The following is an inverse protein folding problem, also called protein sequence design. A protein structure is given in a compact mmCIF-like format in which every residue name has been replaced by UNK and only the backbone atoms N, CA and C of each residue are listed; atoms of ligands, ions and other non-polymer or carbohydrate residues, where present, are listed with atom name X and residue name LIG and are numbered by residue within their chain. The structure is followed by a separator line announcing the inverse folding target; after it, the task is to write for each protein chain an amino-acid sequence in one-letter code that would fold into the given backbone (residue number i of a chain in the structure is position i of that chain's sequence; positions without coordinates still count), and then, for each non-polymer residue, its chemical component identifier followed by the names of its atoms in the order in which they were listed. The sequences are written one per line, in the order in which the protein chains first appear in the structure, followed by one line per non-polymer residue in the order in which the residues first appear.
data_IF_112718588289
#
_entry.id   IF_112718588289
#
_cell.length_a   1.000
_cell.length_b   1.000
_cell.length_c   1.000
_cell.angle_alpha   90.00
_cell.angle_beta   90.00
_cell.angle_gamma   90.00
#
_symmetry.space_group_name_H-M   'P 1'
#
loop_
_entity.id
_entity.type
_entity.pdbx_description
1 polymer ?
#
# COMPACT_ATOMS: atom_id res chain seq x y z
N UNK A 1 25.95 -0.94 3.09
CA UNK A 1 27.14 0.02 3.19
C UNK A 1 28.63 -0.07 4.41
N UNK A 2 29.17 0.04 3.53
CA UNK A 2 31.16 -0.32 4.70
C UNK A 2 31.12 1.03 5.52
N UNK A 3 31.43 0.46 7.16
CA UNK A 3 32.02 1.63 7.68
C UNK A 3 33.26 2.38 7.17
N UNK A 4 33.64 3.51 7.11
CA UNK A 4 34.75 4.35 6.47
C UNK A 4 36.07 3.61 6.29
N UNK A 5 36.20 3.42 7.85
CA UNK A 5 37.63 3.26 8.92
C UNK A 5 37.67 1.22 8.62
N UNK A 6 36.89 0.68 8.80
CA UNK A 6 37.11 -0.79 8.95
C UNK A 6 36.73 -1.52 8.39
N UNK A 7 36.15 -0.73 6.95
CA UNK A 7 35.15 -1.73 6.13
C UNK A 7 34.46 -2.80 6.09
N UNK A 8 34.11 -2.91 7.38
CA UNK A 8 32.84 -4.39 7.60
C UNK A 8 31.79 -3.95 7.30
N UNK A 9 30.82 -4.37 6.78
CA UNK A 9 29.31 -4.83 6.49
C UNK A 9 28.61 -4.49 7.76
N UNK A 10 27.90 -3.10 7.73
CA UNK A 10 26.88 -2.64 8.25
C UNK A 10 25.92 -3.66 8.10
N UNK A 11 25.61 -4.41 9.03
CA UNK A 11 24.49 -5.00 9.60
C UNK A 11 23.14 -4.59 10.09
N UNK A 12 23.46 -3.58 10.52
CA UNK A 12 21.95 -2.65 11.17
C UNK A 12 22.48 -1.59 11.20
N UNK A 13 20.96 -1.07 10.71
CA UNK A 13 21.28 0.56 10.21
C UNK A 13 20.55 1.22 11.54
N UNK A 14 19.53 0.53 12.53
CA UNK A 14 18.52 1.42 13.15
C UNK A 14 19.12 1.79 14.08
N UNK A 15 20.29 1.83 14.50
CA UNK A 15 20.92 2.21 15.89
C UNK A 15 22.28 3.10 15.75
N UNK A 16 22.10 3.16 13.88
CA UNK A 16 23.62 4.54 13.77
C UNK A 16 22.77 6.30 14.53
N UNK A 17 24.17 6.37 14.85
CA UNK A 17 23.92 7.55 15.34
C UNK A 17 24.44 8.65 14.42
N UNK A 18 23.33 9.58 13.82
CA UNK A 18 23.87 10.79 12.98
C UNK A 18 25.18 11.61 13.40
N UNK A 19 26.39 11.55 12.42
CA UNK A 19 27.68 12.25 13.10
C UNK A 19 27.52 13.97 12.90
N UNK A 20 26.72 14.58 14.20
CA UNK A 20 26.27 15.64 14.16
C UNK A 20 27.12 17.03 13.75
N UNK A 21 28.88 16.29 14.53
CA UNK A 21 30.12 17.45 13.92
C UNK A 21 30.24 17.43 12.61
N UNK A 22 30.61 16.69 12.08
CA UNK A 22 30.49 16.46 10.37
C UNK A 22 29.42 17.54 10.04
N UNK A 23 28.63 16.97 10.19
CA UNK A 23 26.90 18.00 9.55
C UNK A 23 26.94 19.23 9.47
N UNK A 24 27.29 19.34 10.89
CA UNK A 24 27.65 21.07 11.50
C UNK A 24 28.80 21.79 10.91
N UNK A 25 29.72 21.25 10.34
CA UNK A 25 31.15 20.93 9.82
C UNK A 25 30.72 21.64 8.18
N UNK A 26 30.00 20.45 7.45
CA UNK A 26 29.60 21.02 6.26
C UNK A 26 28.76 21.91 5.64
N UNK A 27 27.48 22.66 6.87
CA UNK A 27 26.90 23.41 6.86
C UNK A 27 27.31 24.67 7.22
N UNK A 28 28.31 24.75 7.91
CA UNK A 28 29.32 26.12 8.24
C UNK A 28 29.85 26.32 6.94
N UNK A 29 30.62 25.32 6.46
CA UNK A 29 31.17 25.45 5.12
C UNK A 29 30.61 26.11 4.09
N UNK A 30 29.11 25.25 3.95
CA UNK A 30 28.55 25.93 2.59
C UNK A 30 27.88 27.30 3.36
N UNK A 31 27.65 27.84 4.67
CA UNK A 31 26.84 29.19 4.60
C UNK A 31 28.24 30.25 4.68
N UNK A 32 29.57 29.56 4.78
CA UNK A 32 30.72 30.45 4.50
C UNK A 32 31.15 30.97 2.77
N UNK A 33 30.50 30.06 2.00
CA UNK A 33 30.83 29.64 0.47
C UNK A 33 29.61 30.17 -0.69
N UNK A 34 27.96 30.74 0.65
CA UNK A 34 26.95 31.57 -0.38
C UNK A 34 27.19 32.03 -1.16
N UNK A 35 28.54 33.24 -1.00
CA UNK A 35 28.94 34.37 -2.23
C UNK A 35 29.64 33.70 -3.41
N UNK A 36 29.84 32.31 -3.83
CA UNK A 36 30.22 31.68 -4.54
C UNK A 36 29.02 30.76 -5.71
N UNK A 37 27.78 31.09 -4.69
CA UNK A 37 26.60 29.87 -5.25
C UNK A 37 26.37 29.09 -4.75
N UNK A 38 27.21 28.65 -3.50
CA UNK A 38 26.98 26.98 -2.80
C UNK A 38 25.89 27.12 -1.97
N UNK A 39 24.71 26.85 -1.74
CA UNK A 39 23.56 26.65 -1.14
C UNK A 39 23.53 25.86 -0.27
N UNK A 40 22.65 25.96 0.63
CA UNK A 40 22.97 25.20 2.35
C UNK A 40 21.92 24.03 2.31
N UNK A 41 22.94 22.51 1.91
CA UNK A 41 22.21 21.22 1.88
C UNK A 41 20.94 21.40 2.97
N UNK A 42 19.95 21.07 3.04
CA UNK A 42 18.75 21.42 4.12
C UNK A 42 19.51 19.93 5.19
N UNK A 43 18.76 20.22 6.12
CA UNK A 43 18.98 19.37 7.04
C UNK A 43 17.78 18.15 7.41
N UNK A 44 18.03 17.21 7.24
CA UNK A 44 16.68 16.08 7.50
C UNK A 44 15.62 16.72 8.64
N UNK A 45 14.80 16.76 8.36
CA UNK A 45 13.83 17.01 9.49
C UNK A 45 14.15 15.95 11.13
N UNK A 46 14.47 16.28 11.99
CA UNK A 46 14.26 14.98 12.94
C UNK A 46 13.44 14.09 12.69
N UNK A 47 14.00 12.76 13.12
CA UNK A 47 12.61 11.41 12.92
C UNK A 47 11.51 11.78 14.02
N UNK A 48 10.57 11.23 13.69
CA UNK A 48 9.11 11.41 14.68
C UNK A 48 9.05 10.96 15.71
N UNK A 49 8.99 11.45 16.67
CA UNK A 49 9.13 10.64 18.10
C UNK A 49 7.74 9.68 17.72
N UNK A 50 8.04 8.38 18.82
CA UNK A 50 7.27 7.44 18.70
C UNK A 50 5.78 7.42 19.89
N UNK A 51 6.20 8.20 20.45
CA UNK A 51 5.04 9.08 21.50
C UNK A 51 4.12 9.65 21.29
N UNK A 52 4.12 10.50 20.15
CA UNK A 52 3.83 11.42 19.15
C UNK A 52 2.82 10.76 18.42
N UNK A 53 3.23 9.75 17.92
CA UNK A 53 2.40 9.01 17.07
C UNK A 53 1.26 7.96 17.57
N UNK A 54 1.69 7.23 19.04
CA UNK A 54 0.99 6.59 19.82
C UNK A 54 -0.39 7.06 20.55
N UNK A 55 0.40 8.54 20.43
CA UNK A 55 -0.75 9.44 21.13
C UNK A 55 -1.87 9.79 20.38
N UNK A 56 -1.40 9.87 19.11
CA UNK A 56 -2.22 10.18 17.87
C UNK A 56 -3.18 8.86 17.40
N UNK A 57 -2.61 8.22 17.39
CA UNK A 57 -3.30 6.94 17.14
C UNK A 57 -4.31 6.78 18.32
N UNK A 58 -4.03 7.14 19.64
CA UNK A 58 -5.29 6.84 20.92
C UNK A 58 -6.48 7.41 21.00
N UNK A 59 -6.05 9.19 20.16
CA UNK A 59 -6.69 10.49 20.23
C UNK A 59 -7.50 9.65 18.91
N UNK A 60 -7.21 8.93 17.73
CA UNK A 60 -8.17 9.00 16.30
C UNK A 60 -8.90 7.87 17.11
N UNK A 61 -8.86 6.71 17.79
CA UNK A 61 -9.15 5.53 18.26
C UNK A 61 -10.42 6.10 18.93
N UNK A 62 -10.50 7.12 19.75
CA UNK A 62 -11.32 7.40 21.10
C UNK A 62 -12.19 8.76 20.55
N UNK A 63 -11.84 9.17 19.22
CA UNK A 63 -12.50 10.66 19.01
C UNK A 63 -13.69 10.56 17.78
N UNK A 64 -14.32 11.69 17.42
CA UNK A 64 -15.31 11.79 16.73
C UNK A 64 -14.69 11.59 15.56
N UNK A 65 -15.63 11.65 14.31
CA UNK A 65 -15.04 11.69 13.00
C UNK A 65 -14.41 12.47 12.47
N UNK A 66 -14.67 14.25 12.63
CA UNK A 66 -13.60 15.00 12.05
C UNK A 66 -12.27 14.76 13.34
N UNK A 67 -11.61 14.56 14.16
CA UNK A 67 -10.76 14.52 15.08
C UNK A 67 -10.11 13.74 14.21
N UNK A 68 -10.70 12.32 13.86
CA UNK A 68 -10.23 10.87 13.15
C UNK A 68 -9.42 11.34 11.87
N UNK A 69 -10.22 12.20 10.94
CA UNK A 69 -9.61 12.99 10.02
C UNK A 69 -8.42 13.48 10.08
N UNK A 70 -8.82 14.38 10.85
CA UNK A 70 -7.49 15.49 11.09
C UNK A 70 -5.98 14.59 12.09
N UNK A 71 -6.06 13.28 12.54
CA UNK A 71 -4.99 12.44 13.16
C UNK A 71 -4.93 11.62 11.59
N UNK A 72 -5.43 11.33 10.80
CA UNK A 72 -5.08 10.82 9.30
C UNK A 72 -4.21 11.70 8.61
N UNK A 73 -4.91 12.85 8.96
CA UNK A 73 -3.61 13.96 7.73
C UNK A 73 -3.02 13.74 8.40
N UNK A 74 -2.85 13.91 10.02
CA UNK A 74 -1.00 14.08 10.58
C UNK A 74 -0.80 13.53 10.07
N UNK A 75 -1.12 12.30 10.06
CA UNK A 75 -0.51 10.45 10.12
C UNK A 75 0.09 10.37 8.46
N UNK A 76 -0.82 11.04 7.74
CA UNK A 76 -0.43 11.15 6.14
C UNK A 76 1.01 12.13 5.80
N UNK A 77 1.01 13.50 6.66
CA UNK A 77 2.13 14.47 6.57
C UNK A 77 3.57 13.67 7.25
N UNK A 78 3.29 12.45 8.14
CA UNK A 78 4.24 11.60 8.54
C UNK A 78 5.00 11.01 7.75
N UNK A 79 4.15 10.13 6.88
CA UNK A 79 4.12 9.02 5.77
C UNK A 79 5.16 9.29 4.55
N UNK A 80 4.86 10.84 4.62
CA UNK A 80 5.18 11.43 3.06
C UNK A 80 6.85 12.00 3.64
N UNK A 81 7.18 11.76 4.63
CA UNK A 81 8.46 11.83 5.22
C UNK A 81 9.79 11.45 4.95
N UNK A 82 10.58 11.16 6.02
CA UNK A 82 11.67 10.19 5.48
C UNK A 82 11.18 8.48 5.65
N UNK A 83 12.14 7.44 5.14
CA UNK A 83 12.02 6.16 5.24
C UNK A 83 12.00 5.57 7.01
N UNK A 84 12.66 6.49 7.44
CA UNK A 84 12.61 6.18 8.76
C UNK A 84 11.94 6.48 9.60
N UNK A 85 10.63 7.62 9.10
CA UNK A 85 9.24 7.67 9.97
C UNK A 85 8.45 6.71 9.70
N UNK A 86 8.36 6.36 7.93
CA UNK A 86 7.38 5.12 7.86
C UNK A 86 7.86 3.65 8.78
N UNK A 87 9.27 3.48 9.01
CA UNK A 87 9.64 2.65 9.78
C UNK A 87 9.34 2.58 11.25
N UNK A 88 9.17 4.12 11.89
CA UNK A 88 8.79 4.34 12.80
C UNK A 88 7.57 4.17 13.08
N UNK A 89 6.57 4.66 12.39
CA UNK A 89 5.24 4.17 12.26
C UNK A 89 4.44 2.82 12.18
N UNK A 90 5.25 2.34 11.63
CA UNK A 90 5.00 0.73 11.43
C UNK A 90 5.58 0.08 13.25
N UNK A 91 6.48 0.44 13.55
CA UNK A 91 6.46 0.23 15.09
C UNK A 91 6.56 0.10 16.01
N UNK A 92 5.02 1.57 15.80
CA UNK A 92 4.00 2.29 16.47
C UNK A 92 3.12 1.87 16.33
N UNK A 93 2.29 0.94 15.58
CA UNK A 93 1.10 -0.21 15.34
C UNK A 93 0.55 0.86 14.26
N UNK A 94 0.45 1.91 13.73
CA UNK A 94 -0.02 2.85 13.05
C UNK A 94 -0.61 1.51 11.71
N UNK A 95 0.21 0.46 11.14
CA UNK A 95 -0.09 -0.16 10.31
C UNK A 95 -1.72 -1.14 10.87
N UNK A 96 -1.93 -1.53 11.62
CA UNK A 96 -2.76 -2.52 12.52
C UNK A 96 -3.93 -0.96 12.90
N UNK A 97 -3.67 -0.26 13.46
CA UNK A 97 -4.74 0.78 13.37
C UNK A 97 -5.37 1.15 11.90
N UNK A 98 -4.38 1.99 11.11
CA UNK A 98 -4.67 1.65 9.77
C UNK A 98 -5.81 0.88 9.03
N UNK A 99 -5.53 -0.57 9.57
CA UNK A 99 -5.79 -1.58 9.09
C UNK A 99 -7.62 -1.77 9.51
N UNK A 100 -7.63 -1.78 10.99
CA UNK A 100 -8.65 -1.60 11.51
C UNK A 100 -9.63 -0.50 11.39
N UNK A 101 -9.34 0.57 11.16
CA UNK A 101 -10.01 1.56 10.41
C UNK A 101 -10.89 1.63 8.93
N UNK A 102 -10.20 0.75 8.05
CA UNK A 102 -10.50 0.39 7.26
C UNK A 102 -11.62 -0.79 7.35
N UNK A 103 -11.03 -1.64 8.50
CA UNK A 103 -12.34 -3.04 8.69
C UNK A 103 -13.25 -2.15 9.10
N UNK A 104 -13.86 -1.47 10.37
CA UNK A 104 -14.55 -0.66 10.64
C UNK A 104 -15.68 -0.16 9.97
N UNK A 105 -15.22 0.46 8.90
CA UNK A 105 -15.71 1.53 7.82
C UNK A 105 -15.88 1.04 6.32
N UNK A 106 -15.33 -0.40 6.08
CA UNK A 106 -15.58 -0.75 4.68
C UNK A 106 -16.68 -0.72 4.31
N UNK A 107 -18.08 -1.08 5.18
CA UNK A 107 -19.53 -0.76 4.95
C UNK A 107 -20.25 0.23 3.85
N UNK A 108 -19.79 2.03 4.58
CA UNK A 108 -20.38 2.56 4.85
C UNK A 108 -19.44 3.85 3.56
N UNK A 109 -19.13 3.42 2.86
CA UNK A 109 -18.02 3.35 1.54
C UNK A 109 -19.27 4.56 1.36
N UNK A 110 -20.79 4.10 0.59
CA UNK A 110 -21.76 4.77 0.10
C UNK A 110 -22.09 5.79 0.58
N UNK A 111 -21.90 6.29 2.03
CA UNK A 111 -22.53 7.11 2.75
C UNK A 111 -21.83 8.20 3.10
N UNK A 112 -20.51 7.90 3.34
CA UNK A 112 -19.63 9.40 3.64
C UNK A 112 -19.16 10.16 2.21
N UNK A 113 -19.62 10.00 0.86
CA UNK A 113 -19.56 10.46 0.09
C UNK A 113 -20.67 12.10 0.01
N UNK A 114 -21.35 11.47 0.95
CA UNK A 114 -22.51 12.43 1.25
C UNK A 114 -22.41 13.79 2.23
N UNK A 115 -21.67 13.75 2.95
CA UNK A 115 -21.40 14.52 4.39
C UNK A 115 -20.50 15.51 4.03
N UNK A 116 -21.24 16.70 3.69
CA UNK A 116 -20.39 17.83 3.02
C UNK A 116 -19.79 18.46 4.55
N UNK A 117 -18.40 18.38 4.41
CA UNK A 117 -17.52 18.99 5.54
C UNK A 117 -16.25 19.10 4.54
N UNK A 118 -16.11 20.46 4.89
CA UNK A 118 -14.86 21.62 4.04
C UNK A 118 -14.00 20.88 3.58
N UNK A 119 -13.21 19.11 4.06
CA UNK A 119 -12.34 18.54 3.89
C UNK A 119 -12.55 17.28 2.53
N UNK A 120 -13.91 16.82 2.35
CA UNK A 120 -14.45 15.80 1.39
C UNK A 120 -13.60 14.68 1.84
N UNK A 121 -12.95 13.99 2.79
CA UNK A 121 -11.75 13.39 3.00
C UNK A 121 -12.41 11.68 3.32
N UNK A 122 -12.57 11.32 2.78
CA UNK A 122 -13.15 9.71 3.03
C UNK A 122 -12.28 8.71 3.66
N UNK A 123 -12.40 8.52 5.17
CA UNK A 123 -11.71 7.74 6.04
C UNK A 123 -11.32 6.64 5.48
N UNK A 124 -11.73 5.75 4.84
CA UNK A 124 -10.95 4.67 4.17
C UNK A 124 -10.31 4.78 3.31
N UNK A 125 -10.43 6.09 2.23
CA UNK A 125 -9.76 6.07 0.84
C UNK A 125 -8.10 6.54 1.83
N UNK A 126 -8.71 7.53 2.90
CA UNK A 126 -7.15 8.53 3.38
C UNK A 126 -6.28 7.54 3.75
N UNK A 127 -7.02 6.21 5.20
CA UNK A 127 -6.69 4.65 5.40
C UNK A 127 -6.01 4.31 4.76
N UNK A 128 -6.15 3.87 3.11
CA UNK A 128 -5.38 2.98 2.13
C UNK A 128 -4.16 3.90 1.57
N UNK A 129 -4.51 5.19 1.23
CA UNK A 129 -3.32 5.89 0.97
C UNK A 129 -2.53 5.99 1.96
N UNK A 130 -2.73 6.14 2.84
CA UNK A 130 -1.40 6.11 3.74
C UNK A 130 -0.74 4.36 3.86
N UNK A 131 -1.16 3.13 3.78
CA UNK A 131 -1.14 2.00 4.32
C UNK A 131 0.10 2.03 2.83
N UNK A 132 -0.58 2.41 1.12
CA UNK A 132 0.09 1.75 0.43
C UNK A 132 1.53 3.16 -0.11
N UNK A 133 1.81 4.13 1.04
CA UNK A 133 2.70 5.05 1.13
C UNK A 133 4.04 4.67 1.84
N UNK A 134 3.14 4.02 3.02
CA UNK A 134 4.14 3.74 4.22
C UNK A 134 5.72 2.60 3.63
N UNK A 135 5.56 1.22 2.31
CA UNK A 135 5.75 0.51 1.97
C UNK A 135 5.65 -0.12 3.23
N UNK A 136 5.00 -0.94 3.15
CA UNK A 136 4.79 -1.62 4.64
C UNK A 136 5.35 -3.27 4.80
N UNK A 137 6.40 -3.10 5.88
CA UNK A 137 7.55 -4.29 5.37
C UNK A 137 6.74 -5.75 5.54
N UNK A 138 7.74 -6.72 4.84
CA UNK A 138 7.15 -7.67 4.77
C UNK A 138 6.17 -8.40 5.57
N UNK A 139 6.84 -8.16 7.36
CA UNK A 139 6.42 -8.88 8.29
C UNK A 139 5.33 -8.07 8.76
N UNK A 140 4.60 -6.53 8.33
CA UNK A 140 3.41 -5.95 8.59
C UNK A 140 2.34 -6.32 7.18
N UNK A 141 2.88 -6.81 6.27
CA UNK A 141 1.92 -7.07 5.13
C UNK A 141 1.29 -8.88 5.79
N UNK A 142 1.98 -9.78 6.08
CA UNK A 142 1.66 -10.72 6.78
C UNK A 142 1.01 -10.65 7.62
N UNK A 143 1.02 -9.87 8.25
CA UNK A 143 0.03 -9.70 9.87
C UNK A 143 -1.26 -9.16 9.13
N UNK A 144 -1.17 -7.69 8.01
CA UNK A 144 -2.26 -7.86 7.22
C UNK A 144 -3.32 -8.71 6.60
N UNK A 145 -2.45 -9.69 6.23
CA UNK A 145 -2.79 -10.83 5.55
C UNK A 145 -4.17 -11.60 6.57
N UNK A 146 -3.38 -11.78 8.09
CA UNK A 146 -4.03 -12.50 9.01
C UNK A 146 -4.81 -11.81 9.57
N UNK A 147 -4.81 -10.37 9.19
CA UNK A 147 -5.69 -9.13 10.62
C UNK A 147 -6.98 -9.33 10.50
N UNK A 148 -7.02 -9.64 12.06
CA UNK A 148 -8.65 -9.95 12.34
C UNK A 148 -9.22 -11.13 11.41
N UNK A 149 -8.50 -12.41 11.37
CA UNK A 149 -9.09 -13.68 10.44
C UNK A 149 -9.43 -13.30 8.96
N UNK A 150 -8.57 -12.51 8.40
CA UNK A 150 -8.70 -12.18 7.35
C UNK A 150 -9.84 -11.11 6.86
N UNK A 151 -10.41 -10.45 7.83
CA UNK A 151 -11.17 -9.38 7.16
C UNK A 151 -10.91 -7.92 6.87
N UNK A 152 -9.77 -7.79 6.52
CA UNK A 152 -8.97 -6.59 6.03
C UNK A 152 -9.39 -7.04 4.81
N UNK A 153 -8.66 -7.83 3.91
CA UNK A 153 -8.51 -8.88 2.59
C UNK A 153 -10.80 -8.83 2.21
N UNK A 154 -11.43 -8.92 3.24
CA UNK A 154 -12.94 -8.78 3.12
C UNK A 154 -13.27 -7.36 2.70
N UNK A 155 -12.84 -6.46 3.65
CA UNK A 155 -12.80 -5.17 3.76
C UNK A 155 -12.25 -4.44 2.63
N UNK A 156 -11.36 -4.90 1.69
CA UNK A 156 -10.56 -4.93 0.27
C UNK A 156 -11.49 -4.68 -1.08
N UNK A 157 -12.00 -6.17 -0.79
CA UNK A 157 -12.89 -6.53 -1.25
C UNK A 157 -14.54 -5.75 -1.31
N UNK A 158 -14.78 -5.39 -0.62
CA UNK A 158 -15.93 -4.33 -0.32
C UNK A 158 -15.51 -2.68 -0.98
N UNK A 159 -14.20 -2.62 -0.73
CA UNK A 159 -13.68 -0.97 -1.03
C UNK A 159 -13.08 -1.43 -2.82
N UNK A 160 -13.28 -2.75 -3.44
CA UNK A 160 -13.26 -2.48 -4.93
C UNK A 160 -14.68 -2.62 -5.33
N UNK A 161 -15.52 -2.98 -4.92
CA UNK A 161 -17.05 -3.17 -5.05
C UNK A 161 -17.63 -1.71 -5.27
N UNK A 162 -17.38 -0.90 -4.21
CA UNK A 162 -18.23 0.61 -3.82
C UNK A 162 -17.14 1.55 -4.33
N UNK A 163 -15.42 1.38 -3.91
CA UNK A 163 -14.83 2.62 -4.06
C UNK A 163 -14.90 3.38 -5.59
N UNK A 164 -13.90 4.29 -5.39
CA UNK A 164 -13.84 5.42 -6.50
C UNK A 164 -12.58 4.77 -7.03
N UNK A 165 -12.34 5.55 -8.41
CA UNK A 165 -11.30 4.74 -8.52
C UNK A 165 -9.83 5.03 -7.63
N UNK A 166 -9.01 6.09 -7.39
CA UNK A 166 -8.27 6.18 -6.29
C UNK A 166 -8.12 5.14 -5.25
N UNK A 167 -9.18 4.90 -4.52
CA UNK A 167 -9.28 3.91 -3.18
C UNK A 167 -9.28 2.53 -4.00
N UNK A 168 -9.95 1.80 -5.04
CA UNK A 168 -9.67 0.79 -5.79
C UNK A 168 -8.32 0.43 -6.05
N UNK A 169 -7.61 2.04 -6.66
CA UNK A 169 -6.26 1.76 -7.13
C UNK A 169 -5.46 1.01 -5.98
N UNK A 170 -5.16 1.88 -4.84
CA UNK A 170 -4.67 1.71 -3.44
C UNK A 170 -4.52 0.00 -3.16
N UNK A 171 -6.01 -0.01 -2.69
CA UNK A 171 -7.00 -1.44 -2.61
C UNK A 171 -5.70 -2.25 -3.24
N UNK A 172 -5.83 -2.23 -5.07
CA UNK A 172 -5.12 -3.21 -6.22
C UNK A 172 -3.60 -3.74 -5.30
N UNK A 173 -3.22 -2.10 -5.07
CA UNK A 173 -1.96 -2.07 -4.67
C UNK A 173 -1.64 -2.99 -3.56
N UNK A 174 -2.16 -2.64 -2.83
CA UNK A 174 -2.35 -2.98 -1.51
C UNK A 174 -2.31 -5.31 -1.40
N UNK A 175 -3.22 -5.44 -2.32
CA UNK A 175 -3.64 -7.05 -2.41
C UNK A 175 -2.53 -7.61 -2.90
N UNK A 176 -1.52 -6.71 -4.49
CA UNK A 176 -0.20 -6.98 -5.25
C UNK A 176 0.70 -7.56 -3.88
N UNK A 177 1.06 -6.17 -3.37
CA UNK A 177 2.21 -6.23 -2.13
C UNK A 177 1.43 -7.42 -1.21
N UNK A 178 0.39 -7.43 -0.46
CA UNK A 178 0.54 -8.59 0.51
C UNK A 178 0.30 -10.06 -0.72
N UNK A 179 -0.31 -10.45 -1.42
CA UNK A 179 -0.37 -11.69 -2.37
C UNK A 179 1.33 -11.89 -2.83
N UNK A 180 2.44 -11.12 -2.65
CA UNK A 180 3.46 -11.46 -3.06
C UNK A 180 4.43 -11.92 -1.83
N UNK A 181 3.84 -11.64 -0.77
CA UNK A 181 4.28 -12.22 0.79
C UNK A 181 3.79 -13.22 1.39
N UNK A 182 2.33 -13.85 0.55
CA UNK A 182 1.69 -14.84 0.80
C UNK A 182 2.10 -16.39 0.94
N UNK A 183 1.38 -16.82 2.26
CA UNK A 183 1.73 -18.22 2.05
C UNK A 183 0.76 -18.81 1.43
N UNK A 184 1.30 -19.84 0.89
CA UNK A 184 -0.36 -20.51 0.04
C UNK A 184 -1.03 -21.22 0.46
N UNK A 185 -1.06 -21.42 1.85
CA UNK A 185 -2.39 -21.39 3.09
C UNK A 185 -3.09 -20.53 3.24
N UNK A 186 -2.55 -19.39 3.11
CA UNK A 186 -3.35 -17.84 3.64
C UNK A 186 -3.86 -17.49 2.49
N UNK A 187 -3.86 -17.71 1.28
CA UNK A 187 -4.48 -17.44 -0.08
C UNK A 187 -5.78 -18.48 -0.30
N UNK A 188 -5.63 -19.46 0.66
CA UNK A 188 -6.50 -21.12 0.01
C UNK A 188 -8.06 -20.60 -0.10
N UNK A 189 -8.29 -19.60 1.39
CA UNK A 189 -9.99 -19.57 1.43
C UNK A 189 -10.63 -17.70 0.89
N UNK A 190 -9.91 -17.61 -0.41
CA UNK A 190 -10.04 -16.37 -0.82
C UNK A 190 -11.44 -16.67 -1.51
N UNK A 191 -12.73 -15.64 -1.41
CA UNK A 191 -13.65 -16.17 -1.99
C UNK A 191 -13.75 -15.52 -3.43
N UNK A 192 -14.92 -15.92 -4.27
CA UNK A 192 -14.52 -15.76 -5.72
C UNK A 192 -15.48 -14.11 -5.66
N UNK A 193 -16.19 -13.26 -5.16
CA UNK A 193 -16.36 -11.81 -5.09
C UNK A 193 -14.88 -11.17 -5.67
N UNK A 194 -13.29 -11.50 -4.92
CA UNK A 194 -12.57 -11.02 -5.18
C UNK A 194 -12.15 -11.44 -6.29
N UNK A 195 -11.74 -12.27 -7.29
CA UNK A 195 -11.73 -12.26 -8.27
C UNK A 195 -12.77 -11.38 -9.42
N UNK A 196 -13.89 -11.31 -9.16
CA UNK A 196 -14.64 -10.87 -9.87
C UNK A 196 -14.47 -9.17 -9.61
N UNK A 197 -13.77 -8.76 -8.69
CA UNK A 197 -13.48 -7.41 -8.65
C UNK A 197 -12.43 -6.91 -8.77
N UNK A 198 -11.63 -8.01 -8.87
CA UNK A 198 -10.22 -7.67 -9.78
C UNK A 198 -10.08 -7.74 -11.22
N UNK A 199 -11.06 -8.56 -12.03
CA UNK A 199 -11.46 -8.94 -13.53
C UNK A 199 -12.28 -7.58 -13.81
N UNK A 200 -12.77 -6.62 -12.49
CA UNK A 200 -13.62 -5.72 -13.06
C UNK A 200 -12.79 -4.34 -13.27
N UNK A 201 -11.56 -4.30 -12.23
CA UNK A 201 -10.49 -3.50 -12.42
C UNK A 201 -9.73 -3.24 -13.64
N UNK A 202 -9.72 -4.56 -14.10
CA UNK A 202 -8.98 -4.77 -16.01
C UNK A 202 -9.61 -4.01 -16.29
N UNK A 203 -11.07 -4.30 -16.62
CA UNK A 203 -12.29 -3.83 -17.55
C UNK A 203 -12.27 -2.90 -17.52
N UNK A 204 -12.25 -2.08 -16.13
CA UNK A 204 -12.51 -0.53 -16.01
C UNK A 204 -11.00 -0.11 -16.48
N UNK A 205 -9.92 -0.52 -16.71
CA UNK A 205 -8.64 0.06 -17.17
C UNK A 205 -8.42 1.47 -16.59
N UNK A 206 -8.31 1.57 -14.99
CA UNK A 206 -8.27 2.71 -14.03
C UNK A 206 -6.92 3.54 -14.44
N UNK A 207 -5.87 2.59 -14.55
CA UNK A 207 -4.62 2.82 -15.47
C UNK A 207 -3.65 1.71 -15.54
N UNK A 208 -2.84 1.80 -16.50
CA UNK A 208 -1.86 0.76 -17.10
C UNK A 208 -0.94 0.30 -15.80
N UNK A 209 -0.37 1.08 -14.37
CA UNK A 209 -0.04 0.50 -12.85
C UNK A 209 -1.11 -0.63 -12.64
N UNK A 210 -2.51 -0.24 -12.39
CA UNK A 210 -3.60 -0.74 -11.65
C UNK A 210 -3.63 -1.70 -12.58
N UNK A 211 -3.76 -2.06 -13.59
CA UNK A 211 -4.03 -3.03 -14.48
C UNK A 211 -3.26 -4.32 -14.27
N UNK A 212 -1.87 -3.59 -14.23
CA UNK A 212 -0.18 -4.52 -14.19
C UNK A 212 -0.45 -5.26 -12.98
N UNK A 213 -0.67 -4.62 -12.00
CA UNK A 213 -1.24 -4.98 -10.00
C UNK A 213 -2.20 -5.89 -10.19
N UNK A 214 -3.48 -5.81 -10.93
CA UNK A 214 -4.16 -6.68 -10.74
C UNK A 214 -3.87 -8.13 -11.36
N UNK A 215 -3.24 -8.10 -12.83
CA UNK A 215 -2.98 -9.12 -13.79
C UNK A 215 -2.00 -9.58 -12.60
N UNK A 216 -0.69 -9.15 -11.83
CA UNK A 216 0.50 -9.96 -11.41
C UNK A 216 -0.62 -10.58 -9.85
N UNK A 217 -1.76 -9.95 -9.39
CA UNK A 217 -2.28 -10.79 -8.03
C UNK A 217 -3.53 -11.49 -8.86
N UNK A 218 -3.65 -11.93 -9.78
CA UNK A 218 -4.50 -12.90 -10.02
C UNK A 218 -3.45 -14.11 -10.95
N UNK A 219 -2.64 -13.97 -11.05
CA UNK A 219 -1.50 -14.57 -11.15
C UNK A 219 -1.19 -15.62 -10.08
N UNK A 220 -0.94 -14.73 -8.82
CA UNK A 220 -0.66 -15.15 -7.80
C UNK A 220 -1.29 -16.04 -7.08
N UNK A 221 -3.01 -15.37 -7.81
CA UNK A 221 -3.94 -16.20 -7.00
C UNK A 221 -4.23 -17.81 -7.51
N UNK A 222 -4.35 -17.41 -9.07
CA UNK A 222 -4.44 -18.86 -9.95
C UNK A 222 -3.73 -20.02 -9.70
N UNK A 223 -2.57 -20.65 -9.30
CA UNK A 223 -1.87 -21.37 -9.33
C UNK A 223 -2.62 -23.20 -8.43
N UNK A 224 -4.07 -22.77 -8.06
CA UNK A 224 -4.52 -23.52 -7.67
C UNK A 224 -5.36 -24.34 -7.79
N UNK A 225 -5.57 -25.45 -8.22
CA UNK A 225 -6.89 -25.65 -9.42
C UNK A 225 -8.30 -25.07 -8.96
N UNK A 226 -8.92 -25.21 -7.51
CA UNK A 226 -10.05 -24.47 -7.18
C UNK A 226 -9.97 -23.17 -7.54
N UNK A 227 -8.87 -22.07 -7.39
CA UNK A 227 -9.25 -21.12 -7.81
C UNK A 227 -8.44 -20.73 -8.72
N UNK A 228 -8.75 -21.42 -9.72
CA UNK A 228 -8.15 -21.60 -11.44
C UNK A 228 -9.80 -21.55 -11.89
N UNK A 229 -11.30 -22.51 -11.06
CA UNK A 229 -11.98 -22.12 -11.34
C UNK A 229 -12.81 -20.90 -10.93
N UNK A 230 -12.74 -20.53 -9.97
CA UNK A 230 -13.50 -19.27 -9.63
C UNK A 230 -12.83 -18.38 -10.59
N UNK A 231 -11.40 -18.05 -11.08
CA UNK A 231 -10.85 -16.96 -11.72
C UNK A 231 -11.76 -17.04 -13.32
N UNK A 232 -11.79 -18.35 -13.76
CA UNK A 232 -12.29 -18.34 -14.94
C UNK A 232 -14.23 -17.99 -14.83
N UNK A 233 -15.22 -18.38 -13.73
CA UNK A 233 -15.88 -17.96 -13.24
C UNK A 233 -16.26 -16.72 -12.83
N UNK A 234 -14.99 -15.52 -12.53
CA UNK A 234 -15.40 -14.45 -12.45
C UNK A 234 -15.33 -13.71 -13.92
N UNK A 235 -15.25 -14.57 -15.31
CA UNK A 235 -15.36 -13.96 -16.30
C UNK A 235 -13.75 -13.37 -16.78
N UNK A 236 -12.50 -14.00 -15.89
CA UNK A 236 -11.46 -13.36 -16.28
C UNK A 236 -10.99 -13.89 -17.72
N UNK A 237 -11.26 -14.74 -18.23
CA UNK A 237 -10.79 -15.81 -19.90
C UNK A 237 -11.22 -14.86 -20.92
N UNK A 238 -12.75 -14.04 -20.78
CA UNK A 238 -13.77 -12.50 -21.63
C UNK A 238 -12.57 -11.71 -21.89
N UNK A 239 -12.49 -11.19 -20.48
CA UNK A 239 -12.09 -9.92 -20.19
C UNK A 239 -10.73 -9.75 -20.75
N UNK A 240 -9.41 -11.24 -20.34
CA UNK A 240 -8.44 -10.92 -21.09
C UNK A 240 -8.13 -10.96 -22.61
N UNK A 241 -9.51 -11.68 -23.19
CA UNK A 241 -9.66 -11.95 -24.87
C UNK A 241 -9.65 -10.69 -25.38
N UNK A 242 -10.44 -10.04 -24.98
CA UNK A 242 -10.93 -8.35 -24.96
C UNK A 242 -9.88 -7.20 -25.28
N UNK A 243 -9.20 -7.38 -23.91
CA UNK A 243 -8.34 -6.54 -23.64
C UNK A 243 -6.84 -6.76 -24.65
N UNK A 244 -6.58 -7.67 -24.82
CA UNK A 244 -5.35 -8.85 -25.80
C UNK A 244 -5.63 -8.32 -27.40
N UNK A 245 -7.24 -8.47 -27.46
CA UNK A 245 -7.70 -7.63 -29.04
C UNK A 245 -7.29 -5.87 -28.79
N UNK A 246 -7.63 -5.53 -27.92
CA UNK A 246 -7.47 -3.89 -27.88
C UNK A 246 -5.63 -3.19 -27.71
N UNK A 247 -4.75 -4.52 -27.10
CA UNK A 247 -3.38 -3.80 -26.64
C UNK A 247 -2.70 -4.45 -27.59
N UNK A 248 -2.97 -4.98 -28.63
CA UNK A 248 -1.73 -5.50 -29.91
C UNK A 248 -0.86 -4.66 -29.97
N UNK A 249 -0.75 -3.72 -29.43
CA UNK A 249 1.01 -3.55 -29.64
C UNK A 249 2.08 -3.50 -28.54
N UNK A 250 1.30 -3.70 -27.01
CA UNK A 250 2.14 -3.79 -25.73
C UNK A 250 2.72 -5.19 -25.36
N UNK A 251 3.86 -5.72 -25.98
CA UNK A 251 4.31 -6.80 -25.65
C UNK A 251 4.19 -7.35 -23.66
N UNK A 252 4.51 -6.41 -23.37
CA UNK A 252 4.56 -6.66 -21.80
C UNK A 252 3.77 -6.93 -20.84
N UNK A 253 2.36 -5.49 -20.88
CA UNK A 253 1.07 -6.54 -20.77
C UNK A 253 0.31 -7.49 -21.57
N UNK A 254 0.71 -7.64 -22.41
CA UNK A 254 0.21 -9.07 -23.23
C UNK A 254 0.70 -10.36 -22.78
N UNK A 255 2.02 -9.97 -22.75
CA UNK A 255 2.78 -11.32 -21.76
C UNK A 255 2.15 -11.60 -20.73
N UNK A 256 1.41 -11.05 -19.85
CA UNK A 256 1.35 -10.95 -18.83
C UNK A 256 -0.33 -11.26 -18.49
N UNK A 257 -1.10 -11.18 -19.79
CA UNK A 257 -2.29 -11.56 -20.01
C UNK A 257 -2.39 -13.27 -20.74
N UNK A 258 -1.53 -13.22 -21.35
CA UNK A 258 -0.90 -14.53 -21.81
C UNK A 258 -0.78 -15.70 -20.81
N UNK A 259 0.11 -14.96 -20.05
CA UNK A 259 0.64 -16.26 -18.96
C UNK A 259 -0.82 -16.75 -17.91
N UNK A 260 -1.58 -15.66 -17.51
CA UNK A 260 -2.48 -15.71 -16.41
C UNK A 260 -3.82 -16.68 -17.85
N UNK A 261 -4.00 -16.98 -19.04
CA UNK A 261 -4.86 -17.36 -19.43
C UNK A 261 -3.34 -18.64 -19.94
N UNK A 262 -2.70 -18.77 -19.54
CA UNK A 262 -2.17 -20.27 -19.86
C UNK A 262 -2.66 -20.59 -18.11
N UNK A 263 -2.30 -19.86 -16.72
CA UNK A 263 -2.69 -20.14 -15.92
C UNK A 263 -4.21 -20.76 -15.52
N UNK A 264 -4.67 -20.86 -16.14
CA UNK A 264 -6.49 -20.99 -16.24
C UNK A 264 -6.87 -21.68 -17.41
N UNK A 265 -5.82 -21.95 -18.41
CA UNK A 265 -6.16 -23.36 -19.24
C UNK A 265 -5.60 -24.80 -18.75
N UNK A 266 -4.95 -24.82 -17.88
CA UNK A 266 -4.49 -25.70 -16.69
C UNK A 266 -5.57 -26.17 -16.06
N UNK A 267 -6.87 -25.72 -16.27
CA UNK A 267 -8.11 -26.49 -15.38
C UNK A 267 -8.50 -27.84 -15.18
N UNK A 268 -7.90 -28.53 -16.70
CA UNK A 268 -8.13 -29.85 -17.32
C UNK A 268 -7.17 -30.92 -16.70
#
# INVERSE_FOLDING_TARGET
MHTPITKQLLSDYTHLTPNHTLRRLIQAWCTLNASQGIQRIPTPKPPINKTQITKLIKQASQSNLTIQIKCLITLRSFASGSETNKRFMEDAGVVDFLASTVVNNSCNIDSASLLLSETNVNLVDEALRILHNLHVSEAGLKNLLAFKNGQFIESLTKVLQKGFFESRAYAVFLLKSMTEVAEPVQLLHQKTDLFVELVQVLKDQISQKVSKAALQTLIILCPCGRKRIKGVEAGTVLVLIELLLENCKDRKPNEMMLLLLECLCQCA
#
